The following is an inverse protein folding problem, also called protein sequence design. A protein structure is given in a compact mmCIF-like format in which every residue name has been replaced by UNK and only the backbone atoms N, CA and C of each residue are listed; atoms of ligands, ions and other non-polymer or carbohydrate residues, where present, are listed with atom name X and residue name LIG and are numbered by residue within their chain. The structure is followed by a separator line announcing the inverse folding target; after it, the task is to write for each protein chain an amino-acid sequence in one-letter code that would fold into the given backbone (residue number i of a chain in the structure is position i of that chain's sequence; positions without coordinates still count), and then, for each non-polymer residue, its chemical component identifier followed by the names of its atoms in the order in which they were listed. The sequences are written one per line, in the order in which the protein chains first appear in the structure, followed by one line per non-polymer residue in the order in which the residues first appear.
data_IF_586194456505
#
_entry.id   IF_586194456505
#
_cell.length_a   1.000
_cell.length_b   1.000
_cell.length_c   1.000
_cell.angle_alpha   90.00
_cell.angle_beta   90.00
_cell.angle_gamma   90.00
#
_symmetry.space_group_name_H-M   'P 1'
#
loop_
_entity.id
_entity.type
_entity.pdbx_description
1 polymer ?
#
# COMPACT_ATOMS: atom_id res chain seq x y z
N UNK A 1 28.77 -30.92 -11.28
CA UNK A 1 27.56 -30.18 -10.64
C UNK A 1 27.47 -28.71 -10.50
N UNK A 2 27.23 -28.10 -12.10
CA UNK A 2 27.59 -27.03 -12.56
C UNK A 2 25.95 -26.25 -11.55
N UNK A 3 25.17 -26.53 -11.37
CA UNK A 3 24.49 -25.53 -10.72
C UNK A 3 24.55 -25.84 -9.40
N UNK A 4 25.45 -26.44 -8.29
CA UNK A 4 25.76 -26.19 -7.22
C UNK A 4 26.70 -25.33 -6.59
N UNK A 5 27.76 -25.00 -7.49
CA UNK A 5 28.43 -23.84 -7.91
C UNK A 5 27.70 -22.54 -7.83
N UNK A 6 26.81 -22.23 -9.17
CA UNK A 6 26.13 -21.33 -9.39
C UNK A 6 25.37 -20.44 -8.13
N UNK A 7 24.53 -22.24 -7.38
CA UNK A 7 24.17 -21.42 -5.96
C UNK A 7 25.52 -20.68 -4.91
N UNK A 8 26.06 -21.37 -4.48
CA UNK A 8 27.25 -20.61 -3.93
C UNK A 8 28.17 -19.34 -4.46
N UNK A 9 28.03 -19.64 -5.69
CA UNK A 9 28.61 -18.55 -6.35
C UNK A 9 27.27 -16.83 -5.97
N UNK A 10 26.13 -17.48 -5.81
CA UNK A 10 25.15 -16.91 -5.56
C UNK A 10 24.99 -16.35 -4.00
N UNK A 11 25.40 -17.13 -3.25
CA UNK A 11 25.57 -17.11 -1.59
C UNK A 11 26.44 -16.37 -0.89
N UNK A 12 27.33 -16.29 -2.31
CA UNK A 12 28.99 -15.51 -1.50
C UNK A 12 28.33 -13.84 -1.77
N UNK A 13 27.54 -13.54 -2.56
CA UNK A 13 27.06 -12.18 -2.61
C UNK A 13 26.01 -11.70 -1.80
N UNK A 14 25.33 -12.95 -0.56
CA UNK A 14 23.95 -13.01 0.45
C UNK A 14 25.15 -12.77 1.06
N UNK A 15 24.30 -11.52 2.33
CA UNK A 15 25.41 -11.41 3.83
C UNK A 15 23.79 -12.11 4.49
N UNK A 16 24.31 -13.59 5.27
CA UNK A 16 23.36 -14.45 5.94
C UNK A 16 23.98 -14.17 7.54
N UNK A 17 24.14 -13.50 7.98
CA UNK A 17 23.99 -13.11 9.69
C UNK A 17 23.61 -14.29 10.82
N UNK A 18 22.85 -15.19 10.44
CA UNK A 18 21.60 -15.61 10.79
C UNK A 18 22.04 -16.95 10.51
N UNK A 19 22.94 -17.20 9.65
CA UNK A 19 23.84 -18.54 9.09
C UNK A 19 22.27 -19.69 8.68
N UNK A 20 21.21 -18.86 8.09
CA UNK A 20 20.35 -20.14 7.54
C UNK A 20 20.19 -20.51 6.35
N UNK A 21 21.71 -20.68 5.61
CA UNK A 21 22.10 -21.03 4.28
C UNK A 21 23.05 -21.77 4.82
N UNK A 22 24.01 -22.38 5.53
CA UNK A 22 24.52 -23.29 6.37
C UNK A 22 24.74 -24.89 5.76
N UNK A 23 23.67 -25.30 5.33
CA UNK A 23 23.12 -26.42 4.58
C UNK A 23 23.96 -26.34 2.74
N UNK A 24 24.29 -25.19 2.71
CA UNK A 24 24.65 -25.12 1.32
C UNK A 24 26.21 -25.18 1.05
N UNK A 25 26.67 -26.61 0.62
CA UNK A 25 28.02 -26.70 1.21
C UNK A 25 28.25 -27.66 -0.72
N UNK A 26 29.55 -27.46 -0.79
CA UNK A 26 30.35 -27.45 -2.08
C UNK A 26 30.51 -29.11 -2.42
N UNK A 27 30.34 -29.89 -1.17
CA UNK A 27 30.78 -31.56 -0.95
C UNK A 27 29.35 -31.89 -1.38
N UNK A 28 28.21 -31.40 -1.49
CA UNK A 28 26.91 -32.28 -1.83
C UNK A 28 26.85 -32.73 -3.18
N UNK A 29 26.55 -33.31 -3.47
CA UNK A 29 26.10 -33.91 -4.82
C UNK A 29 25.28 -33.07 -5.38
N UNK A 30 24.26 -32.82 -4.66
CA UNK A 30 22.98 -31.92 -5.20
C UNK A 30 22.58 -31.27 -4.59
N UNK A 31 21.93 -29.35 -4.85
CA UNK A 31 21.37 -28.85 -4.19
C UNK A 31 20.35 -28.67 -3.73
N UNK A 32 19.44 -29.92 -4.40
CA UNK A 32 18.50 -29.84 -4.10
C UNK A 32 17.43 -30.31 -2.79
N UNK A 33 18.70 -30.55 -2.29
CA UNK A 33 18.04 -30.86 -0.04
C UNK A 33 18.96 -29.08 0.53
N UNK A 34 19.29 -28.14 -0.14
CA UNK A 34 20.01 -26.96 0.35
C UNK A 34 18.47 -26.53 0.78
N UNK A 35 18.81 -25.45 2.15
CA UNK A 35 17.56 -24.84 2.51
C UNK A 35 16.98 -23.69 1.47
N UNK A 36 15.55 -23.61 1.10
CA UNK A 36 15.32 -22.78 0.08
C UNK A 36 14.74 -23.38 -1.44
N UNK A 37 15.48 -24.42 -1.34
CA UNK A 37 16.22 -24.71 -2.90
C UNK A 37 14.98 -25.70 -3.22
N UNK A 38 14.42 -25.84 -4.40
CA UNK A 38 13.30 -27.35 -5.16
C UNK A 38 13.70 -27.59 -6.45
N UNK A 39 13.72 -28.63 -7.14
CA UNK A 39 14.07 -29.02 -7.80
C UNK A 39 13.41 -29.53 -9.05
N UNK A 40 13.15 -29.67 -10.07
CA UNK A 40 12.60 -30.66 -10.90
C UNK A 40 13.11 -32.02 -10.21
N UNK A 41 12.31 -33.33 -10.54
CA UNK A 41 11.67 -34.26 -9.76
C UNK A 41 12.57 -35.38 -10.69
N UNK A 42 12.61 -35.12 -12.38
CA UNK A 42 13.06 -36.06 -13.17
C UNK A 42 14.43 -35.62 -13.82
N UNK A 43 15.28 -34.62 -13.53
CA UNK A 43 16.28 -33.62 -13.80
C UNK A 43 17.20 -33.40 -12.82
N UNK A 44 16.96 -33.50 -11.39
CA UNK A 44 17.62 -32.60 -10.36
C UNK A 44 18.05 -31.06 -10.28
N UNK A 45 17.09 -30.42 -11.48
CA UNK A 45 17.75 -29.06 -12.01
C UNK A 45 16.84 -27.92 -11.38
N UNK A 46 17.65 -26.94 -10.29
CA UNK A 46 17.04 -25.99 -9.86
C UNK A 46 15.45 -25.71 -10.38
N UNK A 47 14.64 -25.42 -9.77
CA UNK A 47 12.98 -25.10 -10.61
C UNK A 47 12.90 -23.92 -9.41
N UNK A 48 13.09 -23.52 -8.19
CA UNK A 48 12.87 -22.90 -7.62
C UNK A 48 14.03 -22.15 -6.28
N UNK A 49 13.63 -21.14 -6.45
CA UNK A 49 14.62 -20.90 -4.85
C UNK A 49 13.66 -19.52 -4.16
N UNK A 50 13.56 -20.23 -2.82
CA UNK A 50 12.56 -19.24 -1.87
C UNK A 50 13.03 -19.26 -0.42
N UNK A 51 13.84 -17.98 -0.55
CA UNK A 51 14.55 -17.33 0.60
C UNK A 51 13.98 -16.41 1.22
N UNK A 52 12.24 -16.70 1.76
CA UNK A 52 12.03 -15.03 2.45
C UNK A 52 11.75 -15.25 3.36
N UNK A 53 11.75 -13.98 4.34
CA UNK A 53 11.53 -13.56 5.55
C UNK A 53 12.86 -14.44 6.40
N UNK A 54 13.99 -14.11 5.56
CA UNK A 54 15.33 -15.27 6.19
C UNK A 54 16.30 -13.52 6.62
N UNK A 55 16.11 -12.55 6.24
CA UNK A 55 16.90 -11.01 6.87
C UNK A 55 18.36 -11.42 6.49
N UNK A 56 18.15 -11.69 5.27
CA UNK A 56 19.30 -11.89 4.17
C UNK A 56 19.66 -10.70 3.83
N UNK A 57 21.07 -9.96 3.90
CA UNK A 57 20.86 -8.37 3.35
C UNK A 57 22.28 -9.15 2.20
N UNK A 58 23.09 -8.30 1.34
CA UNK A 58 23.60 -7.89 0.00
C UNK A 58 22.93 -7.72 -0.64
N UNK A 59 23.45 -8.41 -2.28
CA UNK A 59 22.57 -8.22 -3.09
C UNK A 59 22.40 -9.24 -3.95
N UNK A 60 21.57 -9.12 -5.02
CA UNK A 60 21.11 -9.98 -6.11
C UNK A 60 22.51 -10.12 -6.91
N UNK A 61 22.99 -11.20 -6.88
CA UNK A 61 24.17 -11.56 -8.14
C UNK A 61 23.66 -11.61 -9.52
N UNK A 62 23.96 -11.13 -10.49
CA UNK A 62 23.78 -11.73 -12.49
C UNK A 62 23.71 -12.75 -12.37
N UNK A 63 24.92 -13.53 -11.60
CA UNK A 63 24.93 -14.93 -12.08
C UNK A 63 23.65 -16.12 -11.94
N UNK A 64 22.78 -15.87 -10.99
CA UNK A 64 21.39 -16.60 -10.82
C UNK A 64 20.61 -16.61 -12.27
N UNK A 65 21.34 -15.65 -13.21
CA UNK A 65 20.75 -15.70 -15.11
C UNK A 65 21.33 -17.29 -15.43
N UNK A 66 22.54 -17.68 -15.01
CA UNK A 66 22.87 -19.28 -15.08
C UNK A 66 21.88 -20.16 -14.45
N UNK A 67 20.79 -19.94 -14.02
CA UNK A 67 19.88 -21.06 -13.41
C UNK A 67 18.54 -20.78 -14.40
N UNK A 68 18.76 -21.10 -15.97
CA UNK A 68 17.81 -20.88 -17.11
C UNK A 68 16.73 -20.97 -16.66
N UNK A 69 16.29 -22.63 -16.11
CA UNK A 69 15.17 -22.98 -16.00
C UNK A 69 14.20 -22.87 -14.56
N UNK A 70 15.11 -21.63 -13.70
CA UNK A 70 14.43 -21.65 -12.76
C UNK A 70 12.72 -20.78 -13.07
N UNK A 71 11.45 -21.90 -12.39
CA UNK A 71 10.50 -21.05 -12.62
C UNK A 71 10.07 -19.96 -11.17
N UNK A 72 10.81 -20.16 -10.18
CA UNK A 72 10.45 -19.09 -9.00
C UNK A 72 11.83 -18.47 -8.39
N UNK A 73 11.95 -17.20 -8.14
CA UNK A 73 12.92 -16.88 -7.55
C UNK A 73 11.82 -15.70 -6.44
N UNK A 74 11.79 -16.41 -5.10
CA UNK A 74 11.25 -15.71 -3.88
C UNK A 74 12.28 -15.34 -3.15
N UNK A 75 12.88 -13.78 -2.51
CA UNK A 75 13.84 -13.36 -1.82
C UNK A 75 13.04 -11.85 -1.47
N UNK A 76 11.76 -11.90 -0.89
CA UNK A 76 10.67 -11.07 -0.44
C UNK A 76 11.26 -10.82 1.45
N UNK A 77 10.98 -9.89 1.73
CA UNK A 77 10.93 -9.62 3.29
C UNK A 77 12.70 -10.15 3.72
N UNK A 78 13.31 -9.45 3.29
CA UNK A 78 14.77 -9.55 3.74
C UNK A 78 15.55 -8.12 3.53
N UNK A 79 17.12 -7.87 3.73
CA UNK A 79 17.57 -6.94 3.84
C UNK A 79 18.52 -6.85 2.60
N UNK A 80 17.96 -7.17 1.39
CA UNK A 80 18.60 -7.28 0.19
C UNK A 80 18.78 -5.85 -0.89
N UNK A 81 20.52 -5.39 -1.08
CA UNK A 81 20.23 -3.76 -1.81
C UNK A 81 20.34 -3.97 -3.26
N UNK A 82 20.92 -2.74 -3.91
CA UNK A 82 21.86 -2.24 -4.99
C UNK A 82 20.17 -2.53 -5.96
N UNK A 83 20.72 -2.94 -7.09
CA UNK A 83 20.12 -3.01 -8.56
C UNK A 83 19.26 -4.23 -8.49
N UNK A 84 18.25 -4.40 -9.51
CA UNK A 84 17.69 -5.18 -9.62
C UNK A 84 18.71 -5.73 -10.81
N UNK A 85 19.40 -7.17 -11.46
CA UNK A 85 20.33 -7.37 -12.25
C UNK A 85 19.17 -7.46 -13.49
N UNK A 86 19.75 -7.10 -14.51
CA UNK A 86 19.21 -7.05 -15.59
C UNK A 86 18.84 -8.78 -16.58
N UNK A 87 20.43 -9.07 -16.17
CA UNK A 87 20.74 -10.65 -16.68
C UNK A 87 19.45 -11.58 -15.94
N UNK A 88 18.50 -11.12 -14.94
CA UNK A 88 17.23 -12.34 -15.12
C UNK A 88 16.85 -12.44 -15.77
N UNK A 89 16.60 -11.56 -16.72
CA UNK A 89 15.95 -11.66 -17.76
C UNK A 89 15.89 -12.85 -18.68
N UNK A 90 17.42 -14.20 -18.69
CA UNK A 90 18.07 -15.04 -19.28
C UNK A 90 16.88 -15.99 -18.55
N UNK A 91 16.52 -15.83 -17.61
CA UNK A 91 15.62 -17.06 -17.02
C UNK A 91 14.50 -16.92 -18.18
N UNK A 92 14.06 -17.65 -18.86
CA UNK A 92 13.22 -17.44 -19.69
C UNK A 92 11.92 -18.52 -19.15
N UNK A 93 12.07 -19.67 -18.39
CA UNK A 93 11.47 -20.03 -17.55
C UNK A 93 10.57 -20.07 -16.20
N UNK A 94 10.84 -18.30 -16.30
CA UNK A 94 10.57 -17.85 -14.97
C UNK A 94 9.10 -17.54 -14.89
N UNK A 95 8.40 -17.72 -13.54
CA UNK A 95 7.10 -17.76 -13.91
C UNK A 95 6.68 -16.67 -12.87
N UNK A 96 7.11 -16.61 -11.41
CA UNK A 96 7.05 -15.96 -10.21
C UNK A 96 8.61 -15.25 -9.85
N UNK A 97 8.24 -13.67 -9.87
CA UNK A 97 9.52 -13.13 -8.74
C UNK A 97 9.09 -12.08 -7.76
N UNK A 98 9.03 -12.45 -7.30
CA UNK A 98 9.07 -11.91 -5.74
C UNK A 98 10.86 -11.31 -4.96
N UNK A 99 10.71 -9.70 -4.87
CA UNK A 99 11.05 -9.24 -4.15
C UNK A 99 10.87 -8.19 -3.10
N UNK A 100 9.73 -8.47 -3.15
CA UNK A 100 9.00 -7.30 -1.80
C UNK A 100 9.34 -7.08 -1.00
N UNK A 101 9.64 -6.09 -0.33
CA UNK A 101 10.03 -5.73 1.26
C UNK A 101 11.68 -5.86 1.21
N UNK A 102 12.06 -5.13 0.23
CA UNK A 102 14.03 -4.89 0.49
C UNK A 102 14.46 -3.87 0.02
N UNK A 103 16.05 -3.07 -0.17
CA UNK A 103 16.02 -1.92 -0.54
C UNK A 103 17.04 -1.90 -1.17
N UNK A 104 16.38 -2.73 -3.22
CA UNK A 104 16.27 -2.69 -4.08
C UNK A 104 16.56 -0.87 -4.74
N UNK A 105 17.25 -0.26 -4.89
CA UNK A 105 17.28 0.69 -5.85
C UNK A 105 17.83 0.88 -7.29
N UNK A 106 17.38 1.78 -7.75
CA UNK A 106 17.45 2.21 -9.28
C UNK A 106 16.11 1.75 -9.75
N UNK A 107 15.94 2.28 -11.14
CA UNK A 107 15.15 1.93 -12.58
C UNK A 107 14.87 -0.15 -12.27
N UNK A 108 13.60 -0.07 -12.68
CA UNK A 108 13.55 -1.71 -13.42
C UNK A 108 13.76 -1.73 -14.29
N UNK A 109 14.87 -2.79 -14.54
CA UNK A 109 15.02 -3.24 -15.56
C UNK A 109 14.56 -3.28 -17.48
N UNK A 110 14.35 -2.80 -18.28
CA UNK A 110 13.67 -2.99 -19.28
C UNK A 110 13.35 -4.00 -20.04
N UNK A 111 14.80 -5.34 -19.58
CA UNK A 111 15.09 -6.55 -19.91
C UNK A 111 13.86 -7.67 -19.51
N UNK A 112 12.88 -7.04 -18.16
CA UNK A 112 12.47 -7.74 -17.23
C UNK A 112 10.96 -8.43 -18.53
N UNK A 113 10.59 -7.00 -19.84
CA UNK A 113 9.67 -7.06 -20.18
C UNK A 113 9.99 -8.36 -21.49
N UNK A 114 11.47 -9.25 -21.38
CA UNK A 114 11.55 -10.51 -22.23
C UNK A 114 11.12 -11.41 -21.61
N UNK A 115 10.70 -11.61 -19.94
CA UNK A 115 10.14 -12.99 -19.44
C UNK A 115 8.76 -13.27 -19.68
N UNK A 116 8.81 -14.11 -21.37
CA UNK A 116 7.18 -14.26 -21.58
C UNK A 116 6.43 -15.48 -20.93
N UNK A 117 7.20 -16.05 -19.69
CA UNK A 117 6.52 -17.25 -18.68
C UNK A 117 6.08 -16.41 -17.70
N UNK A 118 6.44 -14.85 -16.94
CA UNK A 118 6.10 -14.59 -16.21
C UNK A 118 4.56 -14.27 -15.55
N UNK A 119 4.12 -14.98 -14.67
CA UNK A 119 2.36 -14.60 -14.16
C UNK A 119 2.79 -13.69 -12.83
N UNK A 120 3.62 -13.41 -12.04
CA UNK A 120 3.78 -12.94 -11.03
C UNK A 120 5.03 -12.28 -10.79
N UNK A 121 4.93 -10.91 -10.39
CA UNK A 121 5.96 -10.12 -10.50
C UNK A 121 5.68 -8.73 -9.12
N UNK A 122 6.63 -8.96 -8.03
CA UNK A 122 6.20 -7.87 -7.04
C UNK A 122 7.62 -7.66 -6.83
N UNK A 123 7.88 -6.04 -6.89
CA UNK A 123 8.90 -5.54 -6.37
C UNK A 123 8.35 -4.17 -5.50
N UNK A 124 7.32 -4.53 -4.82
CA UNK A 124 6.30 -3.42 -3.94
C UNK A 124 7.58 -3.45 -2.43
N UNK A 125 7.57 -2.31 -2.23
CA UNK A 125 8.11 -1.48 -0.46
C UNK A 125 9.56 -2.29 -0.81
N UNK A 126 10.34 -1.57 -1.61
CA UNK A 126 11.82 -1.24 -2.42
C UNK A 126 11.67 0.27 -2.27
N UNK A 127 13.42 0.34 -2.44
CA UNK A 127 13.58 2.21 -3.25
C UNK A 127 13.86 2.05 -4.95
N UNK A 128 13.35 1.49 -5.20
CA UNK A 128 13.25 1.80 -6.96
C UNK A 128 12.64 2.50 -6.94
N UNK A 129 13.62 3.21 -8.33
CA UNK A 129 13.07 5.00 -8.80
C UNK A 129 13.02 4.65 -10.36
N UNK A 130 12.32 5.95 -10.87
CA UNK A 130 12.25 6.23 -12.60
C UNK A 130 10.85 5.50 -12.75
N UNK A 131 10.62 5.35 -14.29
CA UNK A 131 9.40 4.77 -15.19
C UNK A 131 9.45 3.43 -14.68
N UNK A 132 8.10 2.98 -14.62
CA UNK A 132 7.89 1.67 -15.06
C UNK A 132 7.96 1.47 -16.60
N UNK A 133 8.88 0.26 -16.55
CA UNK A 133 8.95 0.20 -18.28
C UNK A 133 7.98 -0.29 -19.53
N UNK A 134 7.69 0.06 -20.02
CA UNK A 134 6.58 0.00 -21.45
C UNK A 134 6.88 -1.43 -21.78
N UNK A 135 7.78 -2.07 -21.44
CA UNK A 135 8.45 -3.32 -21.82
C UNK A 135 7.56 -4.16 -21.28
N UNK A 136 7.06 -4.30 -19.96
CA UNK A 136 6.50 -5.42 -19.26
C UNK A 136 4.88 -5.09 -19.54
N UNK A 137 4.47 -4.05 -21.09
CA UNK A 137 3.55 -4.87 -21.35
C UNK A 137 3.33 -6.04 -22.26
N UNK A 138 4.63 -6.46 -22.85
CA UNK A 138 5.07 -7.80 -23.14
C UNK A 138 4.63 -8.81 -22.93
N UNK A 139 4.24 -8.45 -21.49
CA UNK A 139 3.97 -10.14 -20.27
C UNK A 139 2.56 -10.40 -20.48
N UNK A 140 2.21 -11.01 -21.23
CA UNK A 140 0.66 -11.22 -21.57
C UNK A 140 -0.04 -12.30 -20.92
N UNK A 141 1.21 -13.43 -20.06
CA UNK A 141 1.37 -14.11 -19.29
C UNK A 141 1.22 -13.37 -17.64
N UNK A 142 0.97 -12.02 -17.36
CA UNK A 142 1.49 -11.36 -16.11
C UNK A 142 0.03 -11.68 -15.26
N UNK A 143 -0.38 -12.07 -14.40
CA UNK A 143 -1.80 -11.40 -13.40
C UNK A 143 -1.63 -10.87 -12.37
N UNK A 144 -0.80 -10.88 -12.09
CA UNK A 144 -0.25 -9.93 -10.99
C UNK A 144 1.42 -9.30 -11.27
N UNK A 145 1.11 -8.04 -11.06
CA UNK A 145 2.19 -7.04 -11.10
C UNK A 145 1.92 -6.25 -9.93
N UNK A 146 2.87 -5.98 -8.79
CA UNK A 146 3.18 -5.31 -7.85
C UNK A 146 4.57 -4.21 -8.04
N UNK A 147 4.68 -2.93 -8.14
CA UNK A 147 5.54 -2.11 -8.35
C UNK A 147 5.25 -0.83 -7.38
N UNK A 148 6.26 -0.12 -6.67
CA UNK A 148 6.51 1.02 -5.73
C UNK A 148 5.48 1.43 -6.10
N UNK A 149 4.42 2.16 -5.35
CA UNK A 149 4.23 3.35 -5.68
C UNK A 149 5.12 4.56 -4.90
N UNK A 150 5.97 5.35 -5.42
CA UNK A 150 6.91 6.22 -5.19
C UNK A 150 6.19 7.40 -4.45
N UNK A 151 6.35 7.51 -2.63
CA UNK A 151 5.87 8.51 -1.95
C UNK A 151 7.17 9.10 -2.08
N UNK A 152 7.92 10.58 -2.81
CA UNK A 152 8.87 11.07 -2.22
C UNK A 152 8.32 11.74 -1.31
N UNK A 153 8.65 11.54 -0.24
CA UNK A 153 8.82 12.46 1.22
C UNK A 153 10.21 13.28 1.02
N UNK A 154 9.65 14.14 0.20
CA UNK A 154 11.16 15.36 0.09
C UNK A 154 10.79 16.39 0.50
N UNK A 155 11.37 16.54 2.17
CA UNK A 155 11.54 17.85 2.40
C UNK A 155 12.08 17.18 3.99
N UNK A 156 13.38 17.59 4.03
CA UNK A 156 14.83 17.17 5.08
C UNK A 156 13.77 18.41 6.10
N UNK A 157 13.75 17.41 7.26
CA UNK A 157 13.75 18.23 8.89
C UNK A 157 14.27 17.48 9.75
N UNK A 158 15.04 17.96 10.38
CA UNK A 158 15.55 16.98 11.43
C UNK A 158 14.90 16.21 12.74
N UNK A 159 14.75 15.10 12.70
CA UNK A 159 13.90 13.98 13.49
C UNK A 159 14.65 14.17 15.35
N UNK A 160 14.22 15.14 16.14
CA UNK A 160 14.57 15.62 17.47
C UNK A 160 14.07 13.87 18.07
N UNK A 161 15.00 13.19 18.32
CA UNK A 161 14.23 11.64 19.21
C UNK A 161 13.91 12.18 20.45
N UNK A 162 12.99 12.25 21.58
CA UNK A 162 13.11 12.06 22.77
C UNK A 162 13.82 11.20 23.03
N UNK A 163 14.89 11.23 23.97
CA UNK A 163 15.63 10.48 24.77
C UNK A 163 14.83 9.49 26.08
N UNK A 164 15.20 8.42 26.13
CA UNK A 164 14.08 7.68 27.36
C UNK A 164 15.67 7.02 28.00
N UNK A 165 15.96 7.82 29.40
CA UNK A 165 16.77 7.05 30.18
C UNK A 165 16.39 7.46 31.63
N UNK A 166 16.61 6.75 32.57
CA UNK A 166 15.34 6.57 34.01
C UNK A 166 16.21 7.27 35.21
N UNK A 167 15.48 7.13 35.99
CA UNK A 167 15.84 6.63 37.53
C UNK A 167 14.71 6.91 38.33
N UNK A 168 15.15 6.72 39.94
CA UNK A 168 14.07 5.91 40.66
C UNK A 168 14.34 7.18 42.14
N UNK A 169 13.89 7.40 43.16
CA UNK A 169 13.18 6.07 44.07
C UNK A 169 12.13 6.50 45.45
N UNK A 170 11.43 5.78 45.80
CA UNK A 170 10.85 5.66 47.42
C UNK A 170 9.55 6.41 47.65
N UNK A 171 8.73 5.72 48.97
CA UNK A 171 7.87 6.12 50.05
C UNK A 171 7.09 7.12 49.70
N UNK A 172 5.72 6.47 50.22
CA UNK A 172 4.98 5.82 51.35
C UNK A 172 4.81 6.36 52.84
N UNK A 173 4.01 6.62 53.18
CA UNK A 173 2.37 6.23 53.30
C UNK A 173 1.34 6.95 54.10
N UNK A 174 -0.13 6.70 53.69
CA UNK A 174 -0.97 6.94 54.82
C UNK A 174 -2.66 7.68 54.09
N UNK A 175 -3.68 7.03 54.39
CA UNK A 175 -4.41 6.34 55.53
C UNK A 175 -5.30 5.33 55.08
N UNK A 176 -5.90 4.12 55.40
CA UNK A 176 -7.37 3.65 55.72
C UNK A 176 -8.02 4.07 57.25
N UNK A 177 -8.92 4.13 58.07
CA UNK A 177 -10.17 2.67 57.40
C UNK A 177 -11.60 3.42 57.07
N UNK A 178 -12.59 2.71 57.28
CA UNK A 178 -12.80 1.72 58.03
C UNK A 178 -14.29 0.90 57.21
N UNK A 179 -14.53 -0.29 57.90
CA UNK A 179 -15.76 -1.43 57.64
C UNK A 179 -16.99 -0.36 58.76
N UNK A 180 -18.25 -0.98 57.78
CA UNK A 180 -19.21 -1.72 58.58
C UNK A 180 -19.74 -3.19 58.02
N UNK A 181 -20.77 -3.97 58.23
CA UNK A 181 -20.59 -4.71 58.14
C UNK A 181 -21.94 -6.00 58.12
N UNK A 182 -23.00 -6.54 57.23
CA UNK A 182 -23.99 -7.13 57.40
C UNK A 182 -25.43 -6.50 58.79
N UNK A 183 -26.74 -7.26 58.09
CA UNK A 183 -27.57 -7.96 57.09
C UNK A 183 -28.50 -8.37 57.56
N UNK A 184 -29.28 -9.28 56.39
CA UNK A 184 -30.79 -9.88 56.99
C UNK A 184 -32.09 -8.56 57.10
N UNK A 185 -33.04 -9.52 56.67
CA UNK A 185 -33.92 -10.25 55.53
C UNK A 185 -35.08 -9.80 55.34
N UNK A 186 -35.49 -10.45 54.21
CA UNK A 186 -36.65 -10.95 53.47
C UNK A 186 -37.84 -10.22 53.92
N UNK A 187 -38.50 -9.56 52.39
CA UNK A 187 -39.71 -9.14 52.89
C UNK A 187 -40.01 -8.29 51.67
N UNK A 188 -39.35 -7.51 50.81
CA UNK A 188 -39.82 -6.49 49.81
C UNK A 188 -38.74 -6.02 49.16
N UNK A 189 -37.70 -7.45 48.98
CA UNK A 189 -36.81 -7.44 47.59
C UNK A 189 -36.58 -7.48 46.69
N UNK A 190 -38.01 -8.10 45.93
CA UNK A 190 -38.54 -8.42 44.35
C UNK A 190 -39.04 -6.86 44.05
N UNK A 191 -40.18 -6.63 44.46
CA UNK A 191 -40.68 -5.22 43.81
C UNK A 191 -39.64 -3.63 44.50
N UNK A 192 -38.59 -3.40 45.16
CA UNK A 192 -38.02 -2.64 45.16
C UNK A 192 -36.67 -2.73 44.29
N UNK A 193 -36.02 -4.24 44.07
CA UNK A 193 -35.59 -4.39 42.93
C UNK A 193 -36.05 -4.08 41.68
N UNK A 194 -37.11 -4.21 41.56
CA UNK A 194 -37.61 -3.85 40.26
C UNK A 194 -37.80 -2.91 39.74
N UNK A 195 -37.95 -1.79 40.67
CA UNK A 195 -38.59 -0.22 41.03
C UNK A 195 -37.09 0.51 40.26
N UNK A 196 -36.04 -0.16 41.56
CA UNK A 196 -34.68 0.18 41.38
C UNK A 196 -34.27 0.23 39.94
N UNK A 197 -34.14 -0.82 39.21
CA UNK A 197 -33.88 -1.54 37.87
C UNK A 197 -34.68 -0.50 36.62
N UNK A 198 -35.85 -0.06 37.49
CA UNK A 198 -36.46 0.49 36.18
C UNK A 198 -36.31 2.22 36.46
N UNK A 199 -35.99 2.75 38.01
CA UNK A 199 -35.03 3.60 37.41
C UNK A 199 -33.42 3.94 36.81
N UNK A 200 -33.28 2.99 37.24
CA UNK A 200 -31.91 2.71 36.41
C UNK A 200 -32.14 2.47 35.18
N UNK A 201 -32.83 2.00 34.86
CA UNK A 201 -33.00 1.49 33.37
C UNK A 201 -33.56 2.81 32.58
N UNK A 202 -34.80 3.73 33.27
CA UNK A 202 -34.75 5.35 33.00
C UNK A 202 -34.05 6.39 32.96
N UNK A 203 -33.10 6.02 34.20
CA UNK A 203 -31.62 6.90 34.37
C UNK A 203 -30.71 7.16 33.25
N UNK A 204 -30.54 5.51 32.86
CA UNK A 204 -30.03 5.57 31.54
C UNK A 204 -30.18 5.25 30.13
N UNK A 205 -31.41 5.72 30.17
CA UNK A 205 -32.28 6.02 29.21
C UNK A 205 -31.58 7.38 29.00
N UNK A 206 -32.20 8.06 29.73
CA UNK A 206 -32.26 9.91 29.67
C UNK A 206 -30.69 10.19 29.35
N UNK A 207 -30.10 9.51 30.02
CA UNK A 207 -28.41 9.06 30.00
C UNK A 207 -27.92 8.79 28.38
N UNK A 208 -28.80 7.92 27.61
CA UNK A 208 -28.39 8.17 26.59
C UNK A 208 -29.10 8.53 25.42
N UNK A 209 -30.14 9.26 25.58
CA UNK A 209 -31.06 10.23 25.55
C UNK A 209 -30.68 11.91 25.63
N UNK A 210 -30.17 12.33 26.41
CA UNK A 210 -28.88 12.91 26.35
C UNK A 210 -27.61 13.29 25.39
N UNK A 211 -27.25 11.77 25.47
CA UNK A 211 -26.08 11.40 24.73
C UNK A 211 -26.52 11.53 23.38
N UNK A 212 -27.26 11.06 22.99
CA UNK A 212 -28.02 11.00 21.62
C UNK A 212 -28.04 12.70 21.13
N UNK A 213 -28.89 13.25 22.47
CA UNK A 213 -28.90 14.75 21.84
C UNK A 213 -27.50 15.42 22.12
N UNK A 214 -26.73 15.47 22.29
CA UNK A 214 -25.28 15.70 22.85
C UNK A 214 -24.65 15.49 21.39
N UNK A 215 -24.70 14.26 21.06
CA UNK A 215 -24.27 13.81 19.42
C UNK A 215 -24.82 14.70 17.97
N UNK A 216 -26.15 14.13 18.52
CA UNK A 216 -26.77 15.40 17.74
C UNK A 216 -27.03 16.71 17.67
N UNK A 217 -26.20 17.14 18.87
CA UNK A 217 -25.90 18.44 18.72
C UNK A 217 -24.73 19.06 18.10
N UNK A 218 -23.80 17.89 18.46
CA UNK A 218 -22.40 17.58 18.05
C UNK A 218 -22.36 17.91 16.75
N UNK A 219 -22.82 17.20 16.04
CA UNK A 219 -23.45 16.27 14.86
C UNK A 219 -24.02 17.46 13.85
N UNK A 220 -25.05 18.73 14.50
CA UNK A 220 -25.46 19.63 13.75
C UNK A 220 -25.08 20.79 14.05
N UNK A 221 -23.73 20.68 14.96
CA UNK A 221 -22.74 21.86 14.95
C UNK A 221 -21.65 21.38 14.06
N UNK A 222 -21.22 20.38 13.88
CA UNK A 222 -20.15 19.94 12.82
C UNK A 222 -20.87 20.39 11.62
N UNK A 223 -22.07 20.15 10.91
CA UNK A 223 -23.01 20.46 10.22
C UNK A 223 -23.33 21.70 9.92
N UNK A 224 -23.49 22.17 10.56
CA UNK A 224 -23.71 23.99 10.25
C UNK A 224 -22.33 24.33 10.50
N UNK A 225 -21.27 23.86 10.16
CA UNK A 225 -19.74 24.59 10.07
C UNK A 225 -19.62 23.85 8.98
N UNK A 226 -19.67 22.45 8.80
CA UNK A 226 -19.68 22.10 7.23
C UNK A 226 -20.44 22.93 6.33
N UNK A 227 -21.43 23.49 6.61
CA UNK A 227 -21.82 24.32 5.83
C UNK A 227 -21.54 26.05 5.96
N UNK A 228 -20.88 26.14 6.63
CA UNK A 228 -20.15 27.47 6.15
C UNK A 228 -18.62 27.67 5.79
N UNK A 229 -18.20 26.41 5.10
CA UNK A 229 -17.01 26.16 4.54
C UNK A 229 -16.97 26.02 3.22
N UNK A 230 -17.35 26.76 2.46
CA UNK A 230 -17.57 26.90 1.00
C UNK A 230 -16.13 26.67 0.23
N UNK A 231 -15.67 25.65 0.85
CA UNK A 231 -14.38 24.94 0.22
C UNK A 231 -15.01 23.55 -1.19
N UNK A 232 -13.79 24.32 -1.51
CA UNK A 232 -14.10 22.69 -3.21
C UNK A 232 -14.02 21.46 -2.59
N UNK A 233 -15.22 20.68 -2.45
CA UNK A 233 -14.78 19.11 -2.07
C UNK A 233 -14.55 17.71 -3.06
N UNK A 234 -13.26 17.93 -3.66
CA UNK A 234 -12.54 17.18 -4.74
C UNK A 234 -12.86 15.62 -4.19
N UNK A 235 -13.62 14.82 -5.52
CA UNK A 235 -14.15 13.27 -5.21
C UNK A 235 -13.33 12.99 -5.77
N UNK A 236 -12.20 11.71 -5.63
CA UNK A 236 -11.55 10.78 -6.47
C UNK A 236 -12.13 8.99 -6.80
N UNK A 237 -11.90 8.52 -7.95
CA UNK A 237 -12.43 7.61 -8.23
C UNK A 237 -11.02 6.55 -8.08
N UNK A 238 -10.83 5.10 -7.46
CA UNK A 238 -10.03 4.19 -8.06
C UNK A 238 -8.25 4.34 -7.73
N UNK A 239 -7.74 4.86 -6.89
CA UNK A 239 -6.96 4.97 -6.30
C UNK A 239 -6.83 6.84 -6.42
N UNK A 240 -6.10 7.39 -5.43
CA UNK A 240 -5.85 9.16 -5.35
C UNK A 240 -4.76 9.27 -6.26
N UNK A 241 -5.43 10.45 -6.88
CA UNK A 241 -4.44 11.96 -7.75
C UNK A 241 -3.09 11.40 -7.31
N UNK A 242 -1.52 11.42 -7.76
CA UNK A 242 -0.28 11.62 -7.19
C UNK A 242 -0.58 12.43 -6.55
N UNK A 243 -1.52 13.65 -6.24
CA UNK A 243 -1.12 14.94 -5.76
C UNK A 243 -2.26 15.23 -4.55
N UNK A 244 -1.94 16.01 -3.40
CA UNK A 244 -2.79 16.32 -2.69
C UNK A 244 -4.05 17.40 -3.28
N UNK A 245 -4.99 17.32 -2.78
CA UNK A 245 -6.26 18.26 -3.19
C UNK A 245 -6.32 19.99 -3.14
N UNK A 246 -5.01 19.93 -2.63
CA UNK A 246 -4.87 21.74 -2.19
C UNK A 246 -3.96 21.85 -3.64
N UNK A 247 -3.08 21.11 -3.98
CA UNK A 247 -2.46 21.45 -5.51
C UNK A 247 -3.60 21.66 -6.65
N UNK A 248 -3.98 20.35 -6.70
CA UNK A 248 -5.35 20.00 -7.35
C UNK A 248 -5.94 21.27 -7.73
N UNK A 249 -6.52 21.78 -6.55
CA UNK A 249 -7.86 22.91 -6.47
C UNK A 249 -6.51 24.44 -7.35
N UNK A 250 -5.89 24.38 -6.32
CA UNK A 250 -4.88 25.16 -7.17
C UNK A 250 -5.07 25.82 -8.16
N UNK A 251 -4.38 24.41 -8.73
CA UNK A 251 -3.92 24.33 -10.24
C UNK A 251 -5.60 24.23 -10.80
N UNK A 252 -6.42 23.93 -10.53
CA UNK A 252 -8.26 23.98 -11.32
C UNK A 252 -8.05 25.77 -11.30
N UNK A 253 -7.83 26.30 -10.59
CA UNK A 253 -8.06 27.71 -10.24
C UNK A 253 -7.36 28.44 -10.52
N UNK A 254 -6.46 28.28 -11.27
CA UNK A 254 -5.35 28.32 -11.83
C UNK A 254 -5.34 28.37 -13.70
N UNK A 255 -6.32 27.54 -14.07
CA UNK A 255 -6.90 27.59 -15.70
C UNK A 255 -7.15 28.79 -16.47
N UNK A 256 -6.65 29.07 -17.38
CA UNK A 256 -7.20 30.42 -17.79
C UNK A 256 -7.95 29.58 -19.38
N UNK A 257 -8.26 30.92 -20.40
CA UNK A 257 -8.20 30.33 -21.94
C UNK A 257 -7.79 30.40 -22.70
N UNK A 258 -6.44 30.01 -22.11
CA UNK A 258 -5.13 29.56 -23.21
C UNK A 258 -5.54 28.23 -22.98
N UNK A 259 -5.76 27.72 -21.78
CA UNK A 259 -5.73 26.07 -21.42
C UNK A 259 -6.49 25.45 -21.92
N UNK A 260 -7.79 25.80 -23.16
CA UNK A 260 -8.87 25.44 -23.25
C UNK A 260 -8.88 24.62 -24.15
N UNK A 261 -8.75 23.22 -24.60
CA UNK A 261 -8.43 22.28 -25.54
C UNK A 261 -9.76 22.31 -26.30
N UNK A 262 -11.29 22.46 -26.08
CA UNK A 262 -12.29 22.44 -26.72
C UNK A 262 -13.11 22.76 -25.72
N UNK A 263 -14.39 23.28 -26.25
CA UNK A 263 -15.79 23.46 -25.84
C UNK A 263 -16.96 22.53 -26.07
N UNK A 264 -17.70 22.21 -25.74
CA UNK A 264 -19.17 21.70 -26.15
C UNK A 264 -20.32 21.96 -25.22
N UNK A 265 -21.34 21.07 -25.99
CA UNK A 265 -23.12 21.57 -25.28
C UNK A 265 -23.40 21.93 -24.05
N UNK A 266 -22.58 21.33 -22.80
CA UNK A 266 -22.09 21.18 -21.34
C UNK A 266 -21.21 21.51 -20.97
N UNK A 267 -19.66 21.77 -21.32
CA UNK A 267 -19.13 22.14 -20.93
C UNK A 267 -17.59 22.86 -21.08
N UNK A 268 -16.58 22.81 -20.87
CA UNK A 268 -15.42 23.55 -21.16
C UNK A 268 -14.72 22.15 -20.82
N UNK A 269 -13.90 21.79 -22.07
CA UNK A 269 -12.17 20.96 -21.43
C UNK A 269 -10.86 21.86 -21.81
N UNK A 270 -10.16 21.45 -20.43
CA UNK A 270 -8.79 22.53 -19.88
C UNK A 270 -7.72 21.43 -20.04
N UNK A 271 -6.93 21.76 -20.27
CA UNK A 271 -5.70 21.00 -20.45
C UNK A 271 -4.69 21.69 -19.03
N UNK A 272 -4.79 20.94 -17.89
CA UNK A 272 -4.26 20.75 -16.28
C UNK A 272 -2.89 20.19 -16.63
N UNK A 273 -1.89 21.08 -16.36
CA UNK A 273 -0.37 20.23 -16.62
C UNK A 273 0.16 20.97 -15.45
N UNK A 274 0.01 19.75 -14.47
CA UNK A 274 1.07 19.49 -13.06
C UNK A 274 2.36 20.16 -13.19
N UNK A 275 2.57 20.13 -12.02
CA UNK A 275 4.75 20.87 -11.33
C UNK A 275 5.37 19.53 -12.28
N UNK A 276 5.16 18.22 -12.18
CA UNK A 276 5.59 17.31 -12.67
C UNK A 276 5.73 16.79 -14.05
N UNK A 277 5.27 17.93 -14.58
CA UNK A 277 4.69 17.99 -16.22
C UNK A 277 3.78 16.76 -16.33
N UNK A 278 2.89 16.42 -15.21
CA UNK A 278 1.65 15.59 -15.77
C UNK A 278 0.67 16.04 -16.07
N UNK A 279 0.30 16.14 -17.36
CA UNK A 279 -1.29 16.61 -18.48
C UNK A 279 -2.74 15.56 -17.66
N UNK A 280 -3.50 16.11 -17.24
CA UNK A 280 -4.41 15.99 -17.32
C UNK A 280 -5.74 17.08 -18.51
N UNK A 281 -6.93 16.01 -18.70
CA UNK A 281 -7.86 16.91 -19.28
C UNK A 281 -8.91 17.23 -18.10
N UNK A 282 -9.49 18.55 -18.14
CA UNK A 282 -10.13 18.80 -16.71
C UNK A 282 -11.47 19.30 -17.37
N UNK A 283 -12.96 18.67 -17.49
CA UNK A 283 -13.91 19.05 -17.59
C UNK A 283 -14.50 20.08 -16.77
N UNK A 284 -15.08 21.49 -17.48
CA UNK A 284 -15.83 22.42 -16.13
C UNK A 284 -16.80 22.18 -16.87
N UNK A 285 -17.97 21.64 -16.10
CA UNK A 285 -18.97 21.67 -16.55
C UNK A 285 -20.05 23.00 -16.15
N UNK A 286 -20.87 23.70 -17.55
CA UNK A 286 -21.68 24.38 -17.27
C UNK A 286 -22.81 24.28 -16.38
N UNK A 287 -23.44 24.77 -15.55
CA UNK A 287 -24.06 24.50 -14.38
C UNK A 287 -25.51 25.82 -14.25
N UNK A 288 -25.20 26.60 -15.58
CA UNK A 288 -26.47 27.48 -15.70
C UNK A 288 -27.62 26.88 -16.33
N UNK A 289 -27.54 26.12 -17.17
CA UNK A 289 -28.07 25.22 -18.44
C UNK A 289 -29.08 24.21 -17.42
N UNK A 290 -30.59 24.27 -17.81
CA UNK A 290 -31.30 23.08 -17.37
C UNK A 290 -31.65 21.36 -17.68
N UNK A 291 -31.28 20.99 -16.27
CA UNK A 291 -31.24 19.13 -16.36
C UNK A 291 -29.53 19.10 -17.15
N UNK A 292 -28.16 19.74 -16.62
CA UNK A 292 -26.82 19.77 -16.36
C UNK A 292 -26.33 19.04 -15.28
N UNK A 293 -26.94 18.64 -14.31
CA UNK A 293 -27.22 17.47 -13.03
C UNK A 293 -27.48 15.73 -13.98
N UNK A 294 -28.10 16.09 -14.49
CA UNK A 294 -28.96 14.76 -15.29
C UNK A 294 -27.62 14.39 -16.34
N UNK A 295 -27.07 15.09 -16.42
CA UNK A 295 -25.96 14.86 -17.68
C UNK A 295 -24.83 14.45 -16.94
N UNK A 296 -23.96 15.50 -16.16
CA UNK A 296 -23.29 14.91 -15.12
C UNK A 296 -23.37 13.74 -14.63
N UNK A 297 -24.27 13.12 -14.24
CA UNK A 297 -24.20 11.69 -13.69
C UNK A 297 -24.13 10.70 -14.29
N UNK A 298 -24.93 10.95 -15.42
CA UNK A 298 -24.51 10.41 -16.70
C UNK A 298 -23.75 9.84 -17.37
N UNK A 299 -22.56 10.76 -17.44
CA UNK A 299 -21.44 11.27 -18.26
C UNK A 299 -20.51 10.33 -16.83
N UNK A 300 -20.80 10.57 -15.97
CA UNK A 300 -19.48 9.86 -14.88
C UNK A 300 -20.03 8.43 -14.13
N UNK A 301 -21.57 8.11 -14.55
CA UNK A 301 -21.74 7.00 -15.32
C UNK A 301 -21.00 5.95 -15.81
N UNK A 302 -21.44 6.52 -17.52
CA UNK A 302 -20.66 5.66 -18.66
C UNK A 302 -19.09 6.08 -18.19
N UNK A 303 -18.45 6.90 -17.80
CA UNK A 303 -16.74 7.25 -18.27
C UNK A 303 -16.05 6.13 -16.80
N UNK A 304 -17.14 5.41 -15.60
CA UNK A 304 -16.89 5.27 -14.26
C UNK A 304 -16.97 3.88 -14.85
N UNK A 305 -17.69 3.07 -15.83
CA UNK A 305 -18.08 1.68 -16.72
C UNK A 305 -17.50 1.15 -17.51
N UNK A 306 -16.77 2.26 -18.63
CA UNK A 306 -15.84 1.90 -19.83
C UNK A 306 -14.20 1.45 -19.17
N UNK A 307 -13.82 0.79 -19.54
CA UNK A 307 -12.69 0.20 -18.84
C UNK A 307 -11.90 -0.13 -20.38
N UNK A 308 -11.29 0.64 -21.36
CA UNK A 308 -10.77 0.13 -22.34
C UNK A 308 -9.28 1.11 -22.91
N UNK A 309 -8.33 -0.04 -23.36
CA UNK A 309 -6.95 0.65 -23.65
C UNK A 309 -6.56 1.91 -24.20
N UNK A 310 -7.74 2.52 -25.18
CA UNK A 310 -7.82 3.83 -26.20
C UNK A 310 -8.52 5.08 -24.79
N UNK A 311 -9.54 4.57 -23.87
CA UNK A 311 -9.99 5.56 -23.36
C UNK A 311 -9.28 6.18 -22.16
N UNK A 312 -9.48 7.18 -21.81
CA UNK A 312 -8.70 8.45 -20.57
C UNK A 312 -9.60 7.86 -19.88
N UNK A 313 -9.10 7.74 -18.28
CA UNK A 313 -9.49 6.95 -17.00
C UNK A 313 -9.68 8.10 -16.21
N UNK A 314 -10.81 8.16 -15.74
CA UNK A 314 -12.00 9.45 -15.07
C UNK A 314 -11.17 8.94 -13.65
N UNK A 315 -10.74 10.25 -13.19
CA UNK A 315 -9.54 10.53 -11.86
C UNK A 315 -10.86 10.68 -10.62
N UNK A 316 -11.71 11.65 -10.83
CA UNK A 316 -11.94 12.91 -9.92
C UNK A 316 -13.07 13.77 -10.13
N UNK A 317 -13.92 13.89 -9.50
CA UNK A 317 -14.73 15.59 -9.87
C UNK A 317 -15.22 16.36 -8.93
#
# INVERSE_FOLDING_TARGET
MVFGITLLDLKSTLNDSNNLLSNWKDTDESPCGWTGISCYPNSQTVRSINLPYMQLGGFISPVVARLTRLQRLALHQNSLHGLIPKEIAKCSELRALYLRGNYLQGSIPTDLGNLSSLTILDLSSNSLNGAIPSSLGRLTRLRNLQVNKPCHTSLGFPVILPHAESDEVAAVPNKRPSHYVKGALIGAVSTVCVAILLVLAIFFWVRLQSKKERDAKKYKEVYKQSRKETGTKLITFHGDLPYPSCEIIEKIESLTEEDIVGSGGYGTVYRMVMNDCGVFAVKKIDRSREGCDRVFERELEILGSVKHINLVNLRGY
#
